data_IF_094597413525
#
_entry.id   IF_094597413525
#
_cell.length_a   1.000
_cell.length_b   1.000
_cell.length_c   1.000
_cell.angle_alpha   90.00
_cell.angle_beta   90.00
_cell.angle_gamma   90.00
#
_symmetry.space_group_name_H-M   'P 1'
#
loop_
_entity.id
_entity.type
_entity.pdbx_description
1 polymer ?
#
# COMPACT_ATOMS: atom_id res chain seq x y z
N UNK A 1 -0.94 3.51 9.13
CA UNK A 1 -2.36 2.83 9.18
C UNK A 1 -3.07 2.91 7.82
N UNK A 2 -2.75 1.67 7.30
CA UNK A 2 -3.13 0.78 6.21
C UNK A 2 -4.87 0.92 6.17
N UNK A 3 -5.25 0.83 4.92
CA UNK A 3 -6.12 0.77 4.42
C UNK A 3 -7.12 0.73 3.32
N UNK A 4 -8.53 1.05 3.26
CA UNK A 4 -9.51 1.61 2.17
C UNK A 4 -8.94 2.82 1.58
N UNK A 5 -8.57 3.88 3.18
CA UNK A 5 -8.03 4.70 3.11
C UNK A 5 -6.69 4.63 4.30
N UNK A 6 -5.10 4.88 3.54
CA UNK A 6 -4.45 4.74 4.66
C UNK A 6 -4.27 6.22 5.19
N UNK A 7 -3.60 6.06 6.74
CA UNK A 7 -3.28 7.36 7.51
C UNK A 7 -2.52 7.28 7.53
N UNK A 8 -1.33 8.51 7.30
CA UNK A 8 -0.31 8.81 8.33
C UNK A 8 0.07 9.91 9.33
N UNK A 9 0.57 9.35 10.08
CA UNK A 9 0.50 10.48 11.52
C UNK A 9 1.60 9.99 12.18
N UNK A 10 1.68 11.65 12.33
CA UNK A 10 3.65 12.31 13.28
C UNK A 10 2.90 12.18 14.88
N UNK A 11 3.80 11.65 15.59
CA UNK A 11 3.24 11.72 16.91
C UNK A 11 4.59 12.43 17.69
N UNK A 12 4.08 13.52 18.56
CA UNK A 12 5.33 13.72 19.42
C UNK A 12 4.69 13.98 20.85
N UNK A 13 5.22 13.08 21.32
CA UNK A 13 4.07 12.08 22.90
C UNK A 13 3.10 11.91 22.11
N UNK A 14 2.13 12.66 23.50
CA UNK A 14 0.74 11.98 22.81
C UNK A 14 -0.65 13.09 22.02
N UNK A 15 0.78 14.21 21.35
CA UNK A 15 -0.18 14.70 20.22
C UNK A 15 0.42 14.44 18.88
N UNK A 16 -0.98 14.48 18.33
CA UNK A 16 -0.62 14.46 16.56
C UNK A 16 -0.05 15.50 16.15
N UNK A 17 1.13 16.10 15.12
CA UNK A 17 1.48 17.18 14.72
C UNK A 17 1.66 17.05 13.17
N UNK A 18 1.19 15.94 12.58
CA UNK A 18 1.34 15.67 11.48
C UNK A 18 0.21 14.79 10.72
N UNK A 19 -0.51 14.79 9.87
CA UNK A 19 -1.83 14.19 9.55
C UNK A 19 -1.97 13.81 7.86
N UNK A 20 -1.85 12.85 6.98
CA UNK A 20 -2.33 12.67 5.90
C UNK A 20 -3.18 11.46 5.88
N UNK A 21 -3.94 11.56 4.13
CA UNK A 21 -5.00 10.22 4.40
C UNK A 21 -4.53 10.10 2.60
N UNK A 22 -4.14 8.65 2.08
CA UNK A 22 -4.09 8.67 1.03
C UNK A 22 -5.34 7.45 0.47
N UNK A 23 -5.86 7.51 -0.34
CA UNK A 23 -6.81 6.58 -0.88
C UNK A 23 -6.22 5.29 -1.62
N UNK A 24 -5.22 4.60 -1.09
CA UNK A 24 -4.99 3.71 -1.91
C UNK A 24 -5.43 2.42 -2.19
N UNK A 25 -6.67 1.45 -1.29
CA UNK A 25 -7.21 0.73 -1.37
C UNK A 25 -8.09 1.06 -2.06
N UNK A 26 -8.74 2.27 -1.79
CA UNK A 26 -9.87 2.65 -2.64
C UNK A 26 -9.92 2.58 -4.11
N UNK A 27 -8.51 3.24 -4.72
CA UNK A 27 -8.27 3.63 -6.01
C UNK A 27 -7.91 2.15 -6.29
N UNK A 28 -7.31 1.22 -5.79
CA UNK A 28 -7.13 -0.06 -6.16
C UNK A 28 -8.19 -0.37 -6.51
N UNK A 29 -9.07 -0.46 -5.64
CA UNK A 29 -10.55 -1.22 -6.09
C UNK A 29 -11.21 -0.50 -7.12
N UNK A 30 -11.27 0.96 -7.41
CA UNK A 30 -12.09 1.28 -8.54
C UNK A 30 -11.02 1.49 -9.81
N UNK A 31 -10.07 1.01 -9.67
CA UNK A 31 -9.22 0.60 -11.00
C UNK A 31 -9.28 -0.53 -11.43
N UNK A 32 -9.51 -1.65 -10.46
CA UNK A 32 -9.48 -2.88 -10.42
C UNK A 32 -11.16 -3.38 -11.53
N UNK A 33 -12.05 -2.35 -10.80
CA UNK A 33 -13.38 -2.51 -11.32
C UNK A 33 -14.08 -2.04 -11.90
N UNK A 34 -14.01 -0.48 -12.30
CA UNK A 34 -14.06 -0.11 -13.22
C UNK A 34 -13.27 1.26 -14.12
N UNK A 35 -12.36 0.51 -14.18
CA UNK A 35 -11.49 1.21 -15.32
C UNK A 35 -11.20 0.15 -16.53
N UNK A 36 -10.64 0.49 -17.68
CA UNK A 36 -10.09 -0.58 -18.01
C UNK A 36 -8.88 -1.32 -17.99
N UNK A 37 -8.32 -1.12 -16.73
CA UNK A 37 -7.42 -2.51 -16.04
C UNK A 37 -7.58 -3.57 -15.78
N UNK A 38 -9.37 -3.27 -15.70
CA UNK A 38 -10.09 -4.44 -15.09
C UNK A 38 -10.24 -5.65 -16.20
N UNK A 39 -9.92 -5.04 -17.48
CA UNK A 39 -9.57 -6.24 -18.35
C UNK A 39 -8.54 -7.00 -18.60
N UNK A 40 -7.75 -6.93 -17.68
CA UNK A 40 -6.26 -7.41 -17.08
C UNK A 40 -6.19 -8.16 -15.96
N UNK A 41 -7.43 -7.86 -14.98
CA UNK A 41 -7.60 -8.51 -14.05
C UNK A 41 -9.35 -9.43 -13.57
N UNK A 42 -8.98 -10.24 -14.86
CA UNK A 42 -9.99 -11.27 -14.97
C UNK A 42 -9.75 -12.55 -14.59
N UNK A 43 -10.14 -13.16 -13.92
CA UNK A 43 -10.11 -14.95 -13.35
C UNK A 43 -9.44 -14.57 -11.81
N UNK A 44 -8.78 -16.09 -11.71
CA UNK A 44 -8.37 -15.91 -10.26
C UNK A 44 -7.05 -14.88 -10.01
N UNK A 45 -7.36 -13.85 -9.02
CA UNK A 45 -6.36 -12.60 -8.62
C UNK A 45 -4.83 -13.48 -7.76
N UNK A 46 -4.69 -14.53 -7.00
CA UNK A 46 -4.28 -15.14 -6.04
C UNK A 46 -3.52 -15.90 -7.12
N UNK A 47 -2.38 -16.17 -7.12
CA UNK A 47 -1.34 -16.94 -7.69
C UNK A 47 -0.39 -16.70 -8.10
N UNK A 48 0.79 -18.12 -8.54
CA UNK A 48 2.26 -17.74 -7.77
C UNK A 48 2.75 -16.52 -8.36
N UNK A 49 2.21 -15.88 -9.82
CA UNK A 49 3.03 -14.79 -10.27
C UNK A 49 2.73 -13.63 -9.44
N UNK A 50 1.46 -13.48 -8.79
CA UNK A 50 0.65 -12.07 -7.59
C UNK A 50 2.14 -11.64 -6.70
N UNK A 51 2.89 -11.94 -6.31
CA UNK A 51 4.27 -11.88 -5.78
C UNK A 51 5.35 -10.84 -6.23
N UNK A 52 5.81 -11.97 -7.55
CA UNK A 52 6.61 -10.85 -8.66
C UNK A 52 5.93 -9.99 -9.19
N UNK A 53 4.76 -9.86 -9.40
CA UNK A 53 4.06 -8.73 -10.19
C UNK A 53 3.89 -7.36 -9.16
N UNK A 54 3.66 -7.86 -7.63
CA UNK A 54 3.37 -6.87 -6.48
C UNK A 54 5.31 -6.38 -6.39
N UNK A 55 6.30 -6.85 -6.09
CA UNK A 55 7.39 -6.64 -6.27
C UNK A 55 7.90 -5.34 -7.21
N UNK A 56 7.69 -5.80 -8.98
CA UNK A 56 7.90 -5.27 -9.96
C UNK A 56 6.93 -3.64 -9.36
N UNK A 57 5.59 -4.14 -9.14
CA UNK A 57 5.23 -2.41 -9.02
C UNK A 57 5.32 -1.79 -8.30
N UNK A 58 6.24 -2.32 -6.97
CA UNK A 58 6.47 -1.70 -5.62
C UNK A 58 7.33 -0.81 -6.01
N UNK A 59 8.54 -1.36 -6.69
CA UNK A 59 9.93 -0.85 -6.49
C UNK A 59 9.92 0.48 -7.90
N UNK A 60 8.73 0.35 -8.97
CA UNK A 60 8.32 0.97 -9.89
C UNK A 60 7.67 2.70 -9.13
N UNK A 61 6.72 2.01 -8.15
CA UNK A 61 5.98 3.31 -7.34
C UNK A 61 6.34 4.25 -6.27
N UNK A 62 8.05 3.27 -5.62
CA UNK A 62 8.64 3.93 -4.89
C UNK A 62 9.83 5.08 -5.76
N UNK A 63 10.46 4.24 -6.80
CA UNK A 63 11.28 5.22 -7.61
C UNK A 63 10.75 6.27 -8.36
N UNK A 64 9.28 6.27 -9.14
CA UNK A 64 8.97 7.45 -9.56
C UNK A 64 7.76 7.69 -9.32
N UNK A 65 6.80 8.24 -8.10
CA UNK A 65 5.76 8.14 -7.84
C UNK A 65 4.83 9.01 -8.32
N UNK A 66 5.37 10.17 -9.07
CA UNK A 66 5.30 11.00 -9.60
C UNK A 66 4.25 11.12 -11.24
N UNK A 67 5.18 9.28 -11.62
CA UNK A 67 4.53 8.99 -12.69
C UNK A 67 3.61 7.96 -12.87
N UNK A 68 2.89 7.79 -11.40
CA UNK A 68 1.29 7.31 -11.57
C UNK A 68 0.51 6.61 -12.49
N UNK A 69 0.11 8.17 -13.35
CA UNK A 69 -1.18 7.99 -13.85
C UNK A 69 -0.24 7.45 -15.04
N UNK A 70 0.92 7.49 -15.83
CA UNK A 70 1.22 6.53 -16.89
C UNK A 70 1.74 5.56 -16.79
N UNK A 71 2.29 5.19 -15.43
CA UNK A 71 2.61 3.84 -15.12
C UNK A 71 1.69 2.84 -14.50
N UNK A 72 0.53 2.90 -14.33
CA UNK A 72 -0.88 2.40 -14.37
C UNK A 72 -1.31 1.47 -15.41
N UNK A 73 -1.17 2.50 -16.75
CA UNK A 73 -1.26 1.40 -17.83
C UNK A 73 -0.94 0.43 -18.17
N UNK A 74 0.82 0.61 -17.34
CA UNK A 74 1.71 -0.99 -17.59
C UNK A 74 1.16 -1.91 -17.57
N UNK A 75 -0.11 -2.31 -16.06
CA UNK A 75 -0.92 -3.31 -16.10
C UNK A 75 -1.46 -3.81 -17.52
N UNK A 76 -2.50 -3.05 -17.87
CA UNK A 76 -3.14 -3.69 -19.34
C UNK A 76 -2.11 -3.54 -20.28
N UNK A 77 -1.18 -3.25 -21.01
CA UNK A 77 0.12 -3.64 -21.80
C UNK A 77 0.87 -4.69 -21.23
N UNK A 78 1.28 -5.07 -19.94
CA UNK A 78 1.91 -6.26 -19.69
C UNK A 78 0.71 -7.32 -19.88
N UNK A 79 -0.41 -7.08 -19.72
CA UNK A 79 -1.34 -8.35 -20.12
C UNK A 79 -1.57 -8.62 -21.98
N UNK A 80 -1.31 -7.44 -22.17
CA UNK A 80 -1.58 -7.41 -23.86
C UNK A 80 -0.82 -8.04 -24.45
N UNK A 81 0.97 -7.33 -24.39
CA UNK A 81 1.85 -7.45 -25.09
C UNK A 81 3.34 -8.32 -24.24
N UNK A 82 2.96 -9.03 -22.99
CA UNK A 82 4.02 -9.72 -22.38
C UNK A 82 3.55 -10.84 -21.99
N UNK A 83 1.99 -11.48 -22.12
CA UNK A 83 1.16 -11.92 -21.62
C UNK A 83 1.74 -12.46 -20.26
N UNK A 84 1.82 -11.19 -19.34
CA UNK A 84 1.36 -11.40 -17.76
C UNK A 84 0.00 -11.69 -17.59
N UNK A 85 -0.18 -12.63 -16.53
CA UNK A 85 -1.08 -13.37 -16.17
C UNK A 85 -1.62 -12.38 -14.88
N UNK A 86 -3.04 -12.45 -14.93
CA UNK A 86 -3.98 -12.12 -13.66
C UNK A 86 -3.53 -11.68 -12.39
N UNK A 87 -3.16 -12.89 -12.15
CA UNK A 87 -3.06 -12.61 -10.76
C UNK A 87 -1.22 -11.28 -10.98
N UNK A 88 -0.64 -11.98 -11.45
CA UNK A 88 0.51 -10.94 -11.78
C UNK A 88 0.36 -9.54 -11.73
N UNK A 89 -1.26 -8.91 -12.76
CA UNK A 89 -1.40 -7.92 -12.94
C UNK A 89 -1.75 -7.35 -11.84
N UNK A 90 -2.60 -7.82 -10.89
CA UNK A 90 -2.95 -7.90 -9.57
C UNK A 90 -2.43 -7.48 -8.38
N UNK A 91 -1.32 -8.58 -8.38
CA UNK A 91 0.35 -7.67 -7.56
C UNK A 91 0.78 -6.66 -8.00
N UNK A 92 0.97 -6.26 -9.72
CA UNK A 92 1.68 -5.25 -9.89
C UNK A 92 0.63 -4.27 -9.61
N UNK A 93 -0.48 -4.06 -9.90
CA UNK A 93 -1.08 -2.44 -9.66
C UNK A 93 -1.11 -2.38 -8.11
N UNK A 94 -1.52 -3.34 -7.23
CA UNK A 94 -1.41 -3.58 -5.63
C UNK A 94 0.36 -2.92 -5.56
N UNK A 95 0.79 -3.89 -5.69
CA UNK A 95 2.49 -2.76 -5.40
C UNK A 95 3.08 -1.47 -6.24
N UNK A 96 2.77 -1.01 -7.32
CA UNK A 96 2.10 0.31 -7.69
C UNK A 96 1.81 1.38 -6.90
N UNK A 97 0.53 1.04 -6.67
CA UNK A 97 0.06 1.76 -5.78
C UNK A 97 0.55 2.29 -4.32
N UNK A 98 1.16 1.18 -3.41
CA UNK A 98 1.24 0.98 -2.29
C UNK A 98 2.99 1.50 -2.26
N UNK A 99 3.66 1.65 -3.72
CA UNK A 99 5.06 2.24 -3.73
C UNK A 99 4.73 3.20 -3.63
N UNK A 100 3.88 3.94 -4.76
CA UNK A 100 4.12 5.13 -5.29
C UNK A 100 3.27 6.28 -4.02
N UNK A 101 2.31 5.58 -3.55
CA UNK A 101 2.01 6.14 -1.36
C UNK A 101 3.06 6.36 -0.65
N UNK A 102 4.12 5.01 -0.46
CA UNK A 102 5.15 5.19 0.64
C UNK A 102 6.39 6.51 -0.30
N UNK A 103 6.94 6.43 -1.41
CA UNK A 103 7.02 7.43 -2.11
C UNK A 103 7.02 8.40 -2.37
N UNK A 104 5.28 8.38 -2.46
CA UNK A 104 5.07 10.47 -2.55
C UNK A 104 5.03 11.02 -0.91
N UNK A 105 5.26 10.12 -0.11
CA UNK A 105 5.60 10.46 1.45
C UNK A 105 6.81 9.94 2.16
N UNK A 106 8.16 9.98 1.51
CA UNK A 106 9.61 9.66 1.65
C UNK A 106 9.46 10.86 2.94
N UNK A 107 9.56 12.04 2.66
CA UNK A 107 9.53 13.17 3.50
C UNK A 107 9.12 12.66 5.31
N UNK A 108 8.23 11.67 5.54
CA UNK A 108 7.43 10.99 6.70
C UNK A 108 8.35 10.20 6.84
N UNK A 109 9.42 9.61 6.74
CA UNK A 109 9.94 8.38 7.15
C UNK A 109 11.01 9.29 7.55
N UNK A 110 11.18 8.55 9.11
CA UNK A 110 12.64 8.97 10.01
C UNK A 110 13.06 7.45 10.19
N UNK A 111 14.47 7.88 11.00
CA UNK A 111 14.95 6.42 11.35
C UNK A 111 14.17 5.79 12.56
N UNK A 112 13.15 6.13 12.77
CA UNK A 112 12.70 5.67 14.11
C UNK A 112 11.58 4.40 13.33
N UNK A 113 11.29 3.35 14.47
CA UNK A 113 9.99 2.03 13.94
C UNK A 113 9.03 2.59 13.64
N UNK A 114 8.70 2.66 12.67
CA UNK A 114 7.19 3.14 12.06
C UNK A 114 6.31 1.79 12.73
N UNK A 115 5.11 2.13 13.14
CA UNK A 115 4.17 1.64 13.82
C UNK A 115 3.30 1.53 12.12
N UNK A 116 2.87 0.10 12.27
CA UNK A 116 1.70 -0.49 10.79
C UNK A 116 0.70 -0.93 11.85
N UNK A 117 -0.22 -0.10 12.01
CA UNK A 117 -1.41 -0.79 12.54
C UNK A 117 -2.46 -1.18 11.04
N UNK A 118 -2.90 -2.03 11.28
CA UNK A 118 -4.02 -2.70 10.11
C UNK A 118 -3.48 -4.21 10.26
N UNK A 119 -4.60 -4.80 9.20
CA UNK A 119 -4.44 -6.38 8.95
C UNK A 119 -3.12 -6.72 8.65
N UNK A 120 -2.85 -7.93 9.40
CA UNK A 120 -1.21 -8.64 9.33
C UNK A 120 -1.01 -8.48 8.04
N UNK A 121 -1.94 -8.94 6.87
CA UNK A 121 -1.65 -9.16 5.10
C UNK A 121 -0.85 -8.04 4.99
N UNK A 122 -2.38 -6.64 5.53
CA UNK A 122 -1.74 -5.86 4.33
C UNK A 122 -0.82 -4.98 5.03
N UNK A 123 -0.28 -4.66 6.45
CA UNK A 123 0.98 -4.12 6.68
C UNK A 123 2.27 -4.92 6.29
N UNK A 124 1.86 -6.38 6.15
CA UNK A 124 3.07 -7.00 5.39
C UNK A 124 3.77 -6.21 4.61
N UNK A 125 2.30 -6.11 3.23
CA UNK A 125 3.19 -5.50 1.98
C UNK A 125 3.28 -4.26 2.12
N UNK A 126 3.20 -3.10 3.03
CA UNK A 126 3.49 -1.98 3.32
C UNK A 126 4.85 -1.81 3.94
N UNK A 127 5.30 -2.48 4.99
CA UNK A 127 6.13 -3.56 5.55
C UNK A 127 7.58 -3.67 4.49
N UNK A 128 6.87 -4.25 3.38
CA UNK A 128 7.93 -4.66 1.96
C UNK A 128 8.48 -3.10 1.51
N UNK A 129 7.39 -2.08 0.98
CA UNK A 129 7.91 -0.94 0.38
C UNK A 129 8.68 -0.50 1.82
N UNK A 130 8.29 0.05 2.84
CA UNK A 130 9.36 0.57 3.95
C UNK A 130 11.07 -0.05 3.41
N UNK A 131 11.09 -1.04 4.00
CA UNK A 131 11.87 -2.05 4.08
C UNK A 131 12.83 -1.82 2.18
N UNK A 132 12.39 -1.62 1.37
CA UNK A 132 13.46 -1.27 0.41
C UNK A 132 13.41 0.34 0.62
N UNK A 133 13.21 0.82 1.52
CA UNK A 133 13.88 2.02 1.71
C UNK A 133 14.89 2.51 3.16
N UNK A 134 14.88 0.94 3.68
CA UNK A 134 15.75 1.12 4.66
C UNK A 134 15.24 1.33 6.14
N UNK A 135 14.20 1.29 6.25
CA UNK A 135 13.10 1.79 7.06
C UNK A 135 12.62 0.62 8.15
N UNK A 136 12.54 0.93 9.41
CA UNK A 136 12.02 -0.28 10.12
C UNK A 136 10.70 -0.50 10.58
N UNK A 137 9.87 -1.19 10.30
CA UNK A 137 8.75 -1.29 10.90
C UNK A 137 8.51 -2.36 11.84
N UNK A 138 7.14 -2.14 12.50
CA UNK A 138 6.58 -3.56 13.59
C UNK A 138 4.73 -3.44 13.46
N UNK A 139 4.52 -4.49 13.11
CA UNK A 139 2.93 -4.63 13.13
C UNK A 139 2.21 -4.45 14.43
N UNK A 140 1.53 -3.66 14.28
CA UNK A 140 0.45 -3.48 15.65
C UNK A 140 -0.93 -3.98 15.13
N UNK A 141 -1.47 -4.71 15.92
CA UNK A 141 -2.54 -5.41 15.92
C UNK A 141 -3.58 -4.02 15.97
N UNK A 142 -4.77 -3.87 15.22
CA UNK A 142 -5.47 -2.85 15.19
C UNK A 142 -6.25 -3.20 16.26
N UNK A 143 -7.23 -4.45 16.54
CA UNK A 143 -7.68 -4.62 17.59
C UNK A 143 -7.75 -4.36 19.12
N UNK A 144 -6.32 -4.78 19.32
CA UNK A 144 -6.02 -4.23 20.57
C UNK A 144 -5.28 -2.85 20.68
N UNK A 145 -4.89 -1.93 19.20
CA UNK A 145 -4.47 -0.76 19.46
C UNK A 145 -6.34 -0.22 19.72
N UNK A 146 -7.65 -0.41 18.97
CA UNK A 146 -8.34 0.27 19.65
C UNK A 146 -9.31 -0.02 20.52
N UNK A 147 -8.94 -1.56 21.26
CA UNK A 147 -9.69 -1.13 22.42
C UNK A 147 -8.70 -1.01 23.47
N UNK A 148 -7.11 -0.65 23.65
CA UNK A 148 -6.57 0.51 24.61
C UNK A 148 -7.33 1.81 24.32
N UNK A 149 -7.35 2.24 23.21
CA UNK A 149 -7.95 3.88 22.95
C UNK A 149 -8.89 3.98 23.68
N UNK A 150 -10.03 2.88 23.64
CA UNK A 150 -11.31 3.00 23.74
C UNK A 150 -11.47 3.05 25.33
N UNK A 151 -10.56 2.05 26.14
CA UNK A 151 -10.13 2.14 27.54
C UNK A 151 -9.44 3.37 28.19
N UNK A 152 -8.32 4.14 27.26
CA UNK A 152 -7.65 5.41 28.00
C UNK A 152 -9.49 6.37 27.91
N UNK A 153 -9.53 6.26 26.91
CA UNK A 153 -11.15 7.18 26.55
C UNK A 153 -12.07 7.27 27.64
N UNK A 154 -12.29 6.47 28.32
CA UNK A 154 -13.10 6.13 29.26
C UNK A 154 -12.95 6.20 30.20
N UNK A 155 -11.28 6.08 31.15
CA UNK A 155 -10.88 6.46 31.70
C UNK A 155 -10.52 7.79 31.86
N UNK A 156 -10.70 8.89 31.40
CA UNK A 156 -10.42 10.12 30.86
C UNK A 156 -11.64 10.81 31.24
#
# INVERSE_FOLDING_TARGET
>A
MPGTHSKWATLEGTRITRFSSAMTGEIFEVLRTHSVLRHSLQGELDGPDRDPGFAAGLGQGLESPQRLTATLFKVRAGSLLSGRSAPWCAGFLSGLLIGAEIGGQRDWITDAEIPLIGSTGLCRLYAQGFAMLGARTRVVDATDATLAGLKAARAA
#
